data_IF_792016812805
#
_entry.id   IF_792016812805
#
_cell.length_a   1.000
_cell.length_b   1.000
_cell.length_c   1.000
_cell.angle_alpha   90.00
_cell.angle_beta   90.00
_cell.angle_gamma   90.00
#
_symmetry.space_group_name_H-M   'P 1'
#
loop_
_entity.id
_entity.type
_entity.pdbx_description
1 polymer ?
#
# COMPACT_ATOMS: atom_id res chain seq x y z
N UNK A 1 -26.60 16.05 -14.58
CA UNK A 1 -25.79 15.24 -15.92
C UNK A 1 -25.32 14.40 -15.86
N UNK A 2 -26.33 12.88 -16.19
CA UNK A 2 -25.82 11.36 -16.29
C UNK A 2 -24.82 11.73 -17.72
N UNK A 3 -23.70 11.06 -17.73
CA UNK A 3 -23.51 11.19 -19.10
C UNK A 3 -22.53 9.79 -19.26
N UNK A 4 -23.83 8.87 -19.76
CA UNK A 4 -23.68 7.86 -20.92
C UNK A 4 -22.97 6.84 -20.81
N UNK A 5 -21.71 7.06 -20.32
CA UNK A 5 -20.66 5.67 -20.96
C UNK A 5 -20.32 4.83 -19.36
N UNK A 6 -20.55 4.57 -18.34
CA UNK A 6 -20.07 3.26 -17.36
C UNK A 6 -20.95 2.12 -17.51
N UNK A 7 -20.27 1.20 -18.37
CA UNK A 7 -20.19 -0.39 -18.18
C UNK A 7 -20.40 -0.50 -16.91
N UNK A 8 -21.33 -0.62 -15.97
CA UNK A 8 -21.74 -1.54 -15.33
C UNK A 8 -21.49 -3.08 -15.08
N UNK A 9 -20.42 -3.72 -14.62
CA UNK A 9 -20.12 -5.05 -14.72
C UNK A 9 -21.04 -6.02 -14.37
N UNK A 10 -22.06 -6.63 -15.35
CA UNK A 10 -23.32 -7.55 -15.34
C UNK A 10 -22.84 -9.21 -14.88
N UNK A 11 -21.50 -9.07 -14.70
CA UNK A 11 -21.07 -10.32 -14.09
C UNK A 11 -19.48 -10.42 -13.23
N UNK A 12 -19.74 -10.53 -12.23
CA UNK A 12 -18.92 -11.14 -10.95
C UNK A 12 -17.13 -11.45 -10.88
N UNK A 13 -16.71 -10.92 -11.65
CA UNK A 13 -15.19 -11.37 -12.11
C UNK A 13 -14.41 -10.04 -12.92
N UNK A 14 -13.49 -9.31 -12.03
CA UNK A 14 -13.04 -8.13 -12.42
C UNK A 14 -11.52 -9.20 -12.51
N UNK A 15 -10.91 -9.77 -13.56
CA UNK A 15 -9.70 -10.53 -13.96
C UNK A 15 -8.77 -9.88 -13.33
N UNK A 16 -8.44 -8.92 -12.55
CA UNK A 16 -7.56 -9.40 -11.53
C UNK A 16 -8.09 -8.88 -10.32
N UNK A 17 -8.08 -9.04 -9.37
CA UNK A 17 -8.94 -8.45 -8.60
C UNK A 17 -8.57 -7.04 -7.53
N UNK A 18 -9.32 -6.05 -7.66
CA UNK A 18 -9.30 -4.77 -7.22
C UNK A 18 -8.34 -4.23 -6.06
N UNK A 19 -8.37 -6.16 -4.75
CA UNK A 19 -7.56 -5.69 -3.72
C UNK A 19 -5.94 -6.17 -4.31
N UNK A 20 -5.96 -7.47 -5.08
CA UNK A 20 -4.73 -7.90 -5.58
C UNK A 20 -3.39 -6.86 -6.12
N UNK A 21 -4.54 -5.78 -6.75
CA UNK A 21 -3.91 -4.75 -7.49
C UNK A 21 -3.49 -3.57 -6.21
N UNK A 22 -3.81 -3.30 -5.34
CA UNK A 22 -3.61 -2.40 -4.31
C UNK A 22 -2.50 -3.60 -3.22
N UNK A 23 -2.86 -4.55 -2.84
CA UNK A 23 -1.47 -5.21 -2.45
C UNK A 23 -0.09 -5.77 -3.31
N UNK A 24 -0.11 -5.67 -4.36
CA UNK A 24 0.78 -5.64 -5.16
C UNK A 24 1.83 -4.28 -4.90
N UNK A 25 0.80 -2.75 -5.46
CA UNK A 25 1.62 -1.68 -5.46
C UNK A 25 1.57 -0.87 -4.23
N UNK A 26 1.17 -1.45 -3.38
CA UNK A 26 2.05 -0.69 -2.00
C UNK A 26 2.35 -1.45 -1.39
N UNK A 27 3.07 -0.86 0.04
CA UNK A 27 4.37 -1.23 0.90
C UNK A 27 3.92 -1.00 2.27
N UNK A 28 3.37 -1.67 3.28
CA UNK A 28 3.47 -1.30 4.50
C UNK A 28 5.03 -1.25 4.74
N UNK A 29 4.88 -0.37 6.44
CA UNK A 29 6.38 -0.44 7.02
C UNK A 29 6.40 -0.69 8.58
N UNK A 30 7.26 -0.91 9.32
CA UNK A 30 7.62 -0.26 10.97
C UNK A 30 6.04 -0.99 11.51
N UNK A 31 5.35 -2.03 11.46
CA UNK A 31 4.39 -2.56 12.00
C UNK A 31 4.59 -3.39 13.27
N UNK A 32 5.77 -3.41 13.39
CA UNK A 32 5.86 -3.66 14.75
C UNK A 32 5.82 -2.85 15.77
N UNK A 33 5.45 -1.73 15.81
CA UNK A 33 5.51 -1.01 16.78
C UNK A 33 4.47 0.23 17.21
N UNK A 34 3.64 -0.51 17.38
CA UNK A 34 2.32 -0.33 17.56
C UNK A 34 1.46 1.78 18.45
N UNK A 35 2.91 1.99 19.28
CA UNK A 35 2.97 3.07 19.27
C UNK A 35 3.73 4.08 18.51
N UNK A 36 4.26 3.88 17.46
CA UNK A 36 4.90 4.83 16.47
C UNK A 36 3.91 4.87 15.54
N UNK A 37 3.28 3.37 15.28
CA UNK A 37 1.09 3.35 14.34
C UNK A 37 0.69 4.30 14.69
N UNK A 38 0.47 4.91 16.31
CA UNK A 38 -0.77 5.27 16.69
C UNK A 38 -0.20 6.63 16.62
N UNK A 39 0.99 7.21 16.45
CA UNK A 39 1.96 8.34 16.84
C UNK A 39 1.58 8.88 14.98
N UNK A 40 1.83 7.88 14.38
CA UNK A 40 1.64 8.37 12.73
C UNK A 40 0.11 8.18 12.30
N UNK A 41 -1.13 7.87 12.81
CA UNK A 41 -2.08 8.12 12.48
C UNK A 41 -2.10 6.87 11.91
N UNK A 42 -1.73 5.61 11.64
CA UNK A 42 -1.49 4.48 10.78
C UNK A 42 -1.14 4.53 9.57
N UNK A 43 0.00 5.52 9.13
CA UNK A 43 0.27 5.68 7.95
C UNK A 43 0.90 4.54 7.04
N UNK A 44 1.59 3.68 8.29
CA UNK A 44 2.37 2.68 8.09
C UNK A 44 1.44 1.33 7.89
N UNK A 45 0.09 1.11 7.34
CA UNK A 45 -0.94 0.26 7.30
C UNK A 45 -1.63 0.60 5.97
N UNK A 46 -0.69 1.19 4.89
CA UNK A 46 -1.36 1.32 3.82
C UNK A 46 -2.42 0.51 2.79
N UNK A 47 -1.66 -0.54 2.96
CA UNK A 47 -2.82 -1.87 2.26
C UNK A 47 -4.00 -1.95 3.02
N UNK A 48 -4.30 -2.13 4.29
CA UNK A 48 -5.50 -2.10 4.87
C UNK A 48 -6.31 -0.66 4.92
N UNK A 49 -5.58 0.63 4.98
CA UNK A 49 -6.13 1.45 4.59
C UNK A 49 -6.98 2.08 3.09
N UNK A 50 -6.17 1.28 1.96
CA UNK A 50 -7.35 0.99 0.87
C UNK A 50 -7.82 -0.45 0.70
N UNK A 51 -7.92 -1.30 1.54
CA UNK A 51 -8.71 -2.20 1.01
C UNK A 51 -9.86 -2.23 2.24
N UNK A 52 -10.02 -1.06 3.39
CA UNK A 52 -10.58 -1.00 4.21
C UNK A 52 -11.12 0.30 4.80
N UNK A 53 -11.13 1.38 3.73
CA UNK A 53 -11.32 2.84 4.40
C UNK A 53 -11.96 3.37 5.15
N UNK A 54 -12.77 2.66 5.69
CA UNK A 54 -13.98 2.99 7.04
C UNK A 54 -13.29 2.09 8.15
N UNK A 55 -12.31 1.59 7.91
CA UNK A 55 -12.33 0.71 9.25
C UNK A 55 -11.01 1.73 10.33
N UNK A 56 -11.11 2.06 11.68
CA UNK A 56 -10.67 2.66 12.49
C UNK A 56 -8.85 2.41 12.22
N UNK A 57 -8.00 3.39 11.90
CA UNK A 57 -6.60 2.77 12.24
C UNK A 57 -5.77 2.01 13.67
N UNK A 58 -7.04 2.03 14.37
CA UNK A 58 -6.58 0.90 15.64
C UNK A 58 -6.84 -0.50 15.14
N UNK A 59 -7.18 -0.81 14.03
CA UNK A 59 -7.48 -2.14 13.85
C UNK A 59 -6.43 -2.51 12.85
N UNK A 60 -6.02 -1.94 12.16
CA UNK A 60 -4.84 -2.39 10.95
C UNK A 60 -3.93 -3.27 11.46
N UNK A 61 -3.29 -3.68 12.94
CA UNK A 61 -1.98 -4.10 13.17
C UNK A 61 -2.74 -5.60 12.68
N UNK A 62 -4.60 -5.54 13.43
CA UNK A 62 -5.43 -7.18 13.47
C UNK A 62 -5.37 -7.32 12.03
N UNK A 63 -5.87 -6.27 11.59
CA UNK A 63 -5.89 -6.73 9.70
C UNK A 63 -5.22 -7.11 9.04
N UNK A 64 -4.13 -6.40 9.13
CA UNK A 64 -2.89 -6.87 8.24
C UNK A 64 -2.10 -7.97 8.42
N UNK A 65 -2.07 -8.85 9.88
CA UNK A 65 -1.80 -10.25 9.98
C UNK A 65 -3.14 -10.86 9.17
N UNK A 66 -4.32 -10.83 8.99
CA UNK A 66 -5.35 -11.44 8.83
C UNK A 66 -4.83 -11.14 6.95
N UNK A 67 -4.80 -10.36 6.43
CA UNK A 67 -4.37 -9.84 5.04
C UNK A 67 -3.02 -10.62 4.86
N UNK A 68 -2.16 -10.24 5.55
CA UNK A 68 -0.88 -11.52 5.26
C UNK A 68 -1.25 -12.69 4.88
N UNK A 69 -2.00 -13.14 5.67
CA UNK A 69 -2.14 -15.06 6.20
C UNK A 69 -3.16 -14.97 4.87
N UNK A 70 -4.31 -14.32 4.29
CA UNK A 70 -4.74 -14.48 2.99
C UNK A 70 -3.92 -14.81 1.64
N UNK A 71 -3.18 -13.53 1.43
CA UNK A 71 -2.35 -12.71 0.55
C UNK A 71 -1.11 -14.27 0.39
N UNK A 72 -1.07 -14.95 1.50
CA UNK A 72 0.04 -16.05 1.29
C UNK A 72 -0.88 -17.40 0.79
N UNK A 73 -2.30 -17.72 1.50
CA UNK A 73 -3.16 -18.92 0.75
C UNK A 73 -3.30 -18.76 -0.25
N UNK A 74 -3.44 -17.21 -1.01
CA UNK A 74 -3.93 -17.43 -2.51
C UNK A 74 -2.41 -16.69 -3.48
N UNK A 75 -1.71 -17.25 -2.96
CA UNK A 75 -0.06 -17.06 -3.82
C UNK A 75 -0.17 -15.64 -3.98
N UNK A 76 -0.59 -14.56 -3.08
CA UNK A 76 -0.15 -13.06 -3.53
C UNK A 76 0.94 -12.69 -2.80
N UNK A 77 1.85 -11.54 -3.15
CA UNK A 77 2.98 -11.20 -2.16
C UNK A 77 2.67 -10.19 -1.97
N UNK A 78 2.58 -10.20 -0.22
CA UNK A 78 2.57 -9.41 0.89
C UNK A 78 4.04 -8.31 0.86
N UNK A 79 3.91 -7.31 0.96
CA UNK A 79 5.35 -6.33 0.98
C UNK A 79 5.31 -5.61 2.66
N UNK A 80 5.91 -5.57 3.02
CA UNK A 80 6.08 -4.79 4.09
C UNK A 80 7.70 -4.50 4.77
N UNK A 81 7.91 -3.48 4.98
CA UNK A 81 9.63 -3.41 5.40
C UNK A 81 9.63 -3.02 7.12
N UNK A 82 10.52 -4.03 7.64
CA UNK A 82 10.58 -3.65 8.86
C UNK A 82 10.69 -3.21 10.17
N UNK A 83 11.09 -1.90 9.37
CA UNK A 83 11.59 -0.40 10.37
C UNK A 83 11.08 0.75 9.27
N UNK A 84 10.22 1.71 10.31
CA UNK A 84 10.02 2.85 9.82
C UNK A 84 11.54 3.81 8.99
N UNK A 85 12.65 2.89 10.15
CA UNK A 85 14.19 3.93 9.33
C UNK A 85 14.35 3.92 8.42
N UNK A 86 14.09 2.52 7.83
CA UNK A 86 14.59 1.71 6.20
C UNK A 86 13.34 2.58 5.29
N UNK A 87 12.14 2.65 5.92
CA UNK A 87 11.28 3.19 4.65
C UNK A 87 11.78 4.72 5.06
N UNK A 88 12.20 5.64 5.61
CA UNK A 88 12.36 7.07 5.63
C UNK A 88 13.84 7.28 4.77
N UNK A 89 14.44 6.58 5.44
CA UNK A 89 16.36 6.65 4.31
C UNK A 89 15.72 5.97 3.03
N UNK A 90 14.55 5.33 2.26
CA UNK A 90 14.72 4.53 1.42
C UNK A 90 13.74 5.83 0.10
N UNK A 91 12.90 6.41 1.00
CA UNK A 91 12.37 7.35 0.72
C UNK A 91 12.93 8.97 0.22
N UNK A 92 14.13 9.65 1.30
CA UNK A 92 15.06 10.18 1.20
C UNK A 92 15.95 10.16 0.13
N UNK A 93 16.81 8.79 -0.04
CA UNK A 93 17.28 8.56 -1.35
C UNK A 93 16.64 8.54 -2.65
N UNK A 94 15.40 8.38 -2.61
CA UNK A 94 14.60 8.36 -4.06
C UNK A 94 14.24 9.68 -3.97
N UNK A 95 13.62 10.83 -3.13
CA UNK A 95 13.69 11.99 -3.13
C UNK A 95 15.37 13.00 -3.79
N UNK A 96 16.04 12.46 -2.86
CA UNK A 96 17.78 12.84 -3.47
C UNK A 96 17.80 12.29 -4.69
N UNK A 97 17.49 11.04 -5.18
CA UNK A 97 17.48 10.90 -6.64
C UNK A 97 17.35 11.78 -8.12
N UNK A 98 15.56 11.95 -7.33
CA UNK A 98 14.70 13.00 -8.15
C UNK A 98 15.42 14.68 -8.40
N UNK A 99 16.00 14.79 -7.16
CA UNK A 99 16.35 16.34 -6.88
C UNK A 99 18.15 16.65 -7.71
N UNK A 100 18.65 15.34 -8.11
CA UNK A 100 19.86 15.44 -9.18
C UNK A 100 19.67 15.46 -10.28
N UNK A 101 19.76 16.92 -11.24
CA UNK A 101 19.61 17.65 -12.35
C UNK A 101 19.74 16.37 -13.24
N UNK A 102 18.83 15.84 -14.12
CA UNK A 102 18.69 15.27 -15.07
C UNK A 102 20.26 15.32 -15.69
N UNK A 103 20.98 14.03 -15.80
CA UNK A 103 22.44 14.13 -16.20
C UNK A 103 22.18 14.48 -18.24
N UNK A 104 21.64 14.78 -19.09
CA UNK A 104 21.37 15.18 -20.20
C UNK A 104 22.97 14.65 -20.74
N UNK A 105 23.06 13.99 -21.30
CA UNK A 105 24.23 12.87 -22.22
C UNK A 105 23.82 13.98 -23.20
N UNK A 106 23.94 14.75 -23.85
CA UNK A 106 23.93 15.21 -24.87
C UNK A 106 25.14 14.28 -25.52
N UNK A 107 24.99 13.73 -26.33
CA UNK A 107 25.87 13.05 -27.55
C UNK A 107 25.68 13.49 -29.18
#
# INVERSE_FOLDING_TARGET
HCVGEADFVVSGRVDTDWAEHQIATTVDFARSNALLGWYLGGLNFQVEHHLFPRVCHLHYPALAAIVEETCLAHGVRYRCEPTLRSALAANFAWLHRMGLPLRLEVS
#
